data_IF_520187145727
#
_entry.id   IF_520187145727
#
_cell.length_a   1.000
_cell.length_b   1.000
_cell.length_c   1.000
_cell.angle_alpha   90.00
_cell.angle_beta   90.00
_cell.angle_gamma   90.00
#
_symmetry.space_group_name_H-M   'P 1'
#
loop_
_entity.id
_entity.type
_entity.pdbx_description
1 polymer ?
#
# COMPACT_ATOMS: atom_id res chain seq x y z
N UNK A 1 33.52 -11.92 1.51
CA UNK A 1 32.77 -10.19 1.42
C UNK A 1 32.07 -9.48 0.36
N UNK A 2 32.93 -9.41 -0.82
CA UNK A 2 32.36 -8.98 -1.82
C UNK A 2 31.10 -9.16 -2.50
N UNK A 3 30.94 -10.82 -2.46
CA UNK A 3 29.49 -10.94 -2.68
C UNK A 3 28.46 -10.53 -1.74
N UNK A 4 28.63 -10.65 -0.57
CA UNK A 4 27.71 -9.86 0.65
C UNK A 4 27.59 -8.27 0.30
N UNK A 5 28.25 -7.25 -0.11
CA UNK A 5 28.18 -5.92 -0.26
C UNK A 5 27.20 -6.23 -1.87
N UNK A 6 27.11 -6.80 -2.62
CA UNK A 6 26.48 -6.92 -3.55
C UNK A 6 25.16 -7.31 -3.50
N UNK A 7 24.85 -7.89 -2.93
CA UNK A 7 23.97 -8.33 -2.34
C UNK A 7 23.05 -7.48 -1.65
N UNK A 8 23.55 -7.22 -0.67
CA UNK A 8 23.07 -5.69 -0.08
C UNK A 8 22.60 -4.37 -0.98
N UNK A 9 23.58 -3.97 -1.67
CA UNK A 9 23.47 -3.03 -2.66
C UNK A 9 22.36 -3.06 -3.69
N UNK A 10 22.19 -4.76 -4.06
CA UNK A 10 20.55 -4.84 -4.98
C UNK A 10 19.65 -5.02 -3.82
N UNK A 11 19.33 -5.24 -2.86
CA UNK A 11 18.48 -4.84 -2.03
C UNK A 11 17.89 -3.61 -1.72
N UNK A 12 18.80 -2.56 -1.42
CA UNK A 12 18.95 -1.45 -1.44
C UNK A 12 18.30 -0.64 -2.79
N UNK A 13 18.81 -1.20 -3.35
CA UNK A 13 18.47 -0.28 -4.95
C UNK A 13 16.80 -0.86 -5.43
N UNK A 14 16.41 -2.34 -4.65
CA UNK A 14 14.84 -2.33 -4.93
C UNK A 14 14.23 -2.13 -3.89
N UNK A 15 14.50 -1.39 -2.83
CA UNK A 15 13.91 -1.02 -1.71
C UNK A 15 13.51 0.47 -2.46
N UNK A 16 14.99 1.11 -2.37
CA UNK A 16 14.60 2.79 -3.16
C UNK A 16 13.54 2.63 -5.01
N UNK A 17 13.78 1.85 -5.53
CA UNK A 17 12.79 1.85 -6.78
C UNK A 17 11.68 1.14 -6.25
N UNK A 18 11.14 0.73 -5.30
CA UNK A 18 9.26 0.47 -4.73
C UNK A 18 9.11 1.65 -3.80
N UNK A 19 10.07 2.14 -3.35
CA UNK A 19 9.70 3.63 -2.78
C UNK A 19 8.89 4.83 -3.37
N UNK A 20 10.04 4.65 -4.93
CA UNK A 20 9.72 5.75 -5.47
C UNK A 20 8.30 5.89 -6.61
N UNK A 21 8.37 4.46 -6.43
CA UNK A 21 7.08 3.84 -7.51
C UNK A 21 6.44 3.35 -6.72
N UNK A 22 5.54 3.41 -5.60
CA UNK A 22 4.97 2.53 -5.39
C UNK A 22 4.23 3.54 -3.81
N UNK A 23 3.12 3.71 -3.47
CA UNK A 23 2.74 3.85 -1.98
C UNK A 23 2.12 2.77 -1.45
N UNK A 24 2.65 3.01 0.22
CA UNK A 24 2.56 2.10 1.13
C UNK A 24 1.55 2.91 1.78
N UNK A 25 0.25 2.17 1.66
CA UNK A 25 -0.98 2.86 2.39
C UNK A 25 -1.75 1.81 3.88
N UNK A 26 -1.44 1.93 4.57
CA UNK A 26 -1.35 1.37 5.97
C UNK A 26 -3.21 1.45 6.36
N UNK A 27 -3.81 0.74 5.90
CA UNK A 27 -5.31 0.85 6.83
C UNK A 27 -5.33 -0.22 7.97
N UNK A 28 -6.56 0.29 8.41
CA UNK A 28 -6.91 -0.67 10.13
C UNK A 28 -6.41 -2.18 9.74
N UNK A 29 -7.00 -2.91 8.82
CA UNK A 29 -6.80 -4.75 9.03
C UNK A 29 -5.63 -5.17 7.41
N UNK A 30 -5.27 -4.02 7.13
CA UNK A 30 -4.58 -4.30 5.62
C UNK A 30 -3.60 -3.11 5.30
N UNK A 31 -2.34 -4.09 4.63
CA UNK A 31 -1.30 -2.88 4.05
C UNK A 31 -1.48 -2.95 2.36
N UNK A 32 -2.26 -1.65 1.72
CA UNK A 32 -2.77 -1.47 0.61
C UNK A 32 -1.15 -0.93 -0.38
N UNK A 33 -0.69 -1.62 -1.20
CA UNK A 33 0.03 -1.15 -2.26
C UNK A 33 -0.13 -0.20 -3.32
N UNK A 34 -0.22 0.89 -3.73
CA UNK A 34 -0.48 1.49 -4.82
C UNK A 34 0.47 2.27 -6.02
N UNK A 35 0.41 2.13 -6.68
CA UNK A 35 1.64 2.68 -8.00
C UNK A 35 1.53 4.08 -8.16
N UNK A 36 2.45 4.79 -8.45
CA UNK A 36 2.69 6.16 -8.28
C UNK A 36 2.23 6.47 -9.57
N UNK A 37 1.95 7.27 -10.13
CA UNK A 37 2.22 7.92 -11.81
C UNK A 37 3.30 8.55 -11.91
N UNK A 38 3.88 9.54 -10.80
CA UNK A 38 4.95 10.11 -10.81
C UNK A 38 5.77 9.13 -9.75
N UNK A 39 7.48 8.81 -10.69
CA UNK A 39 8.77 9.06 -9.56
C UNK A 39 8.75 10.27 -8.59
N UNK A 40 8.41 9.64 -7.02
CA UNK A 40 8.11 10.53 -6.17
C UNK A 40 8.69 10.19 -4.55
N UNK A 41 9.48 10.70 -4.27
CA UNK A 41 9.43 10.27 -2.57
C UNK A 41 8.28 10.71 -1.53
N UNK A 42 7.11 11.76 -2.20
CA UNK A 42 6.46 12.27 -1.45
C UNK A 42 5.02 11.03 -0.85
N UNK A 43 4.42 11.05 0.02
CA UNK A 43 3.40 10.49 0.18
C UNK A 43 3.89 8.72 0.19
N UNK A 44 5.17 8.17 0.20
CA UNK A 44 5.90 7.11 -0.06
C UNK A 44 4.97 5.91 1.26
N UNK A 45 5.08 6.34 2.30
CA UNK A 45 4.16 5.70 3.14
C UNK A 45 3.29 6.59 4.52
N UNK A 46 2.11 6.13 4.36
CA UNK A 46 0.53 6.79 4.50
C UNK A 46 0.17 6.12 5.53
N UNK A 47 0.19 6.74 6.65
CA UNK A 47 -1.34 5.85 7.67
C UNK A 47 -2.39 6.36 6.95
N UNK A 48 -3.50 5.70 7.03
CA UNK A 48 -4.95 6.18 6.24
C UNK A 48 -5.88 5.15 7.06
N UNK A 49 -5.24 4.85 8.90
CA UNK A 49 -6.14 4.14 9.83
C UNK A 49 -7.41 5.25 10.39
N UNK A 50 -8.58 4.58 10.80
CA UNK A 50 -9.54 5.83 11.48
C UNK A 50 -10.02 7.00 10.75
N UNK A 51 -10.23 8.01 11.07
CA UNK A 51 -10.56 9.04 10.34
C UNK A 51 -9.36 9.76 9.21
N UNK A 52 -8.34 9.07 9.32
CA UNK A 52 -7.41 9.61 8.61
C UNK A 52 -7.63 9.15 6.94
N UNK A 53 -8.14 8.18 6.61
CA UNK A 53 -9.02 7.76 5.37
C UNK A 53 -9.20 8.91 4.59
N UNK A 54 -9.92 9.70 5.27
CA UNK A 54 -11.05 10.77 4.66
C UNK A 54 -9.58 11.71 3.85
N UNK A 55 -8.73 11.57 4.60
CA UNK A 55 -7.42 12.90 4.41
C UNK A 55 -7.17 12.14 3.12
N UNK A 56 -6.83 10.79 2.88
CA UNK A 56 -5.93 10.40 2.05
C UNK A 56 -6.85 10.48 0.69
N UNK A 57 -8.23 10.76 0.45
CA UNK A 57 -8.87 11.29 -0.06
C UNK A 57 -8.90 12.78 -0.64
N UNK A 58 -8.33 13.45 0.15
CA UNK A 58 -7.70 15.20 -0.14
C UNK A 58 -6.60 15.37 -0.90
N UNK A 59 -5.50 14.28 -0.87
CA UNK A 59 -4.28 14.75 -1.49
C UNK A 59 -4.17 14.22 -3.00
N UNK A 60 -3.87 14.96 -3.87
CA UNK A 60 -4.23 15.20 -5.14
C UNK A 60 -3.12 13.74 -6.02
N UNK A 61 -1.94 13.78 -4.88
CA UNK A 61 -1.01 12.33 -5.86
C UNK A 61 -1.59 11.57 -5.10
N UNK A 62 -2.00 11.15 -4.27
CA UNK A 62 -2.95 9.77 -3.96
C UNK A 62 -4.47 9.47 -4.75
N UNK A 63 -4.78 10.95 -5.23
CA UNK A 63 -6.60 10.56 -6.08
C UNK A 63 -5.70 10.05 -7.39
N UNK A 64 -4.86 10.95 -8.06
CA UNK A 64 -4.34 10.66 -8.91
C UNK A 64 -3.66 9.07 -9.40
N UNK A 65 -2.96 8.67 -8.27
CA UNK A 65 -2.77 7.35 -8.37
C UNK A 65 -3.97 6.17 -8.23
N UNK A 66 -5.07 6.82 -7.94
CA UNK A 66 -6.25 6.02 -7.71
C UNK A 66 -6.68 5.43 -6.50
N UNK A 67 -6.37 6.45 -5.41
CA UNK A 67 -6.54 5.82 -4.37
C UNK A 67 -8.34 5.83 -3.47
N UNK A 68 -9.38 6.08 -4.38
CA UNK A 68 -10.67 5.67 -4.20
C UNK A 68 -10.89 4.57 -4.66
N UNK A 69 -10.52 4.12 -5.65
CA UNK A 69 -10.66 2.39 -5.91
C UNK A 69 -10.20 1.42 -5.00
N UNK A 70 -9.37 1.91 -4.28
CA UNK A 70 -8.50 1.15 -3.02
C UNK A 70 -9.41 1.18 -1.93
N UNK A 71 -9.97 2.44 -1.68
CA UNK A 71 -11.17 2.68 -0.58
C UNK A 71 -12.09 2.25 -0.37
N UNK A 72 -13.11 2.39 -2.10
CA UNK A 72 -13.85 1.01 -2.17
C UNK A 72 -14.08 -0.02 -2.10
N UNK A 73 -13.23 -0.36 -2.41
CA UNK A 73 -12.74 -2.29 -2.26
C UNK A 73 -12.47 -2.55 -0.62
N UNK A 74 -11.70 -1.93 -0.14
CA UNK A 74 -11.63 -1.73 1.63
C UNK A 74 -13.23 -1.89 2.51
N UNK A 75 -13.97 -1.06 2.06
CA UNK A 75 -15.17 -1.11 2.88
C UNK A 75 -16.15 -2.00 1.87
N UNK A 76 -15.56 -2.93 0.71
CA UNK A 76 -16.55 -4.24 0.47
C UNK A 76 -16.43 -5.54 0.49
N UNK A 77 -14.76 -5.75 1.41
CA UNK A 77 -14.69 -6.95 1.32
C UNK A 77 -15.39 -6.90 3.34
N UNK A 78 -16.77 -7.06 2.81
CA UNK A 78 -17.58 -8.01 3.63
C UNK A 78 -16.73 -9.40 4.35
N UNK A 79 -16.03 -9.73 5.29
CA UNK A 79 -15.94 -10.84 6.07
C UNK A 79 -17.01 -11.41 6.10
N UNK A 80 -17.21 -12.35 4.86
CA UNK A 80 -17.89 -14.04 4.38
C UNK A 80 -18.27 -14.35 6.24
N UNK A 81 -19.54 -13.61 6.46
CA UNK A 81 -19.60 -14.38 7.95
C UNK A 81 -20.12 -15.54 8.27
N UNK A 82 -20.31 -16.22 7.59
CA UNK A 82 -20.23 -18.08 7.51
C UNK A 82 -18.50 -18.50 7.40
N UNK A 83 -18.44 -19.43 8.27
CA UNK A 83 -17.32 -20.83 8.22
C UNK A 83 -17.90 -21.29 7.61
N UNK A 84 -16.62 -22.03 6.93
CA UNK A 84 -17.46 -23.27 5.99
C UNK A 84 -17.51 -24.24 6.35
N UNK A 85 -19.11 -24.65 6.20
CA UNK A 85 -19.74 -25.82 6.82
C UNK A 85 -18.45 -27.29 6.74
N UNK A 86 -18.38 -27.46 7.98
CA UNK A 86 -17.52 -28.74 8.35
C UNK A 86 -18.35 -30.19 7.33
N UNK A 87 -18.29 -30.39 5.91
CA UNK A 87 -19.18 -31.54 6.06
C UNK A 87 -18.39 -32.53 7.58
N UNK A 88 -19.26 -32.87 8.27
CA UNK A 88 -19.09 -34.68 8.68
C UNK A 88 -18.74 -36.02 7.79
#
# INVERSE_FOLDING_TARGET
MKKLFVILLILAAGLAYAALNHHFILFDDHLKILKKNNYSLQNTLVDGRGAKKLKLLLEPDLIQAGIKDLIGQTESYKIPTKPPAVSK
#
